data_IF_514933022302
#
_entry.id   IF_514933022302
#
_cell.length_a   1.000
_cell.length_b   1.000
_cell.length_c   1.000
_cell.angle_alpha   90.00
_cell.angle_beta   90.00
_cell.angle_gamma   90.00
#
_symmetry.space_group_name_H-M   'P 1'
#
loop_
_entity.id
_entity.type
_entity.pdbx_description
1 polymer ?
#
# COMPACT_ATOMS: atom_id res chain seq x y z
N UNK A 1 15.88 -22.45 4.31
CA UNK A 1 16.00 -21.07 5.52
C UNK A 1 14.41 -21.20 6.53
N UNK A 2 14.98 -20.15 7.65
CA UNK A 2 13.59 -20.45 8.35
C UNK A 2 12.38 -19.38 8.28
N UNK A 3 11.39 -20.23 8.10
CA UNK A 3 10.53 -19.45 8.42
C UNK A 3 9.46 -18.75 9.21
N UNK A 4 9.30 -17.46 8.85
CA UNK A 4 8.76 -16.96 10.25
C UNK A 4 7.78 -15.64 9.86
N UNK A 5 6.56 -15.51 10.93
CA UNK A 5 5.88 -14.92 10.49
C UNK A 5 6.20 -13.07 10.67
N UNK A 6 5.32 -12.21 10.09
CA UNK A 6 5.91 -10.85 10.10
C UNK A 6 5.24 -10.34 10.63
N UNK A 7 6.23 -9.54 12.28
CA UNK A 7 5.72 -9.31 13.77
C UNK A 7 4.08 -8.13 13.27
N UNK A 8 4.82 -6.84 12.55
CA UNK A 8 4.04 -5.95 12.33
C UNK A 8 4.00 -6.14 10.67
N UNK A 9 2.61 -6.08 10.13
CA UNK A 9 2.08 -6.19 8.76
C UNK A 9 2.10 -4.79 8.51
N UNK A 10 3.02 -4.39 7.85
CA UNK A 10 3.59 -3.33 7.14
C UNK A 10 2.17 -2.70 5.84
N UNK A 11 2.05 -3.71 5.35
CA UNK A 11 0.78 -3.55 4.22
C UNK A 11 -0.51 -3.12 4.38
N UNK A 12 -1.02 -3.96 5.84
CA UNK A 12 -2.39 -3.53 6.45
C UNK A 12 -2.47 -2.27 7.46
N UNK A 13 -1.19 -2.05 7.34
CA UNK A 13 -1.09 -0.01 7.67
C UNK A 13 -1.05 0.68 6.48
N UNK A 14 -0.49 0.37 5.49
CA UNK A 14 -0.62 0.81 4.26
C UNK A 14 -1.92 0.71 3.33
N UNK A 15 -2.36 -0.11 3.78
CA UNK A 15 -3.89 -0.16 3.63
C UNK A 15 -5.05 0.34 3.83
N UNK A 16 -4.50 0.91 5.42
CA UNK A 16 -5.52 1.41 6.35
C UNK A 16 -5.16 2.62 5.51
N UNK A 17 -4.14 3.83 5.17
CA UNK A 17 -3.70 4.61 4.87
C UNK A 17 -4.40 5.25 3.56
N UNK A 18 -4.00 4.15 2.60
CA UNK A 18 -5.13 4.20 1.67
C UNK A 18 -6.78 4.46 1.17
N UNK A 19 -7.43 3.57 2.22
CA UNK A 19 -8.55 3.43 2.90
C UNK A 19 -9.02 4.64 3.05
N UNK A 20 -8.12 5.29 4.44
CA UNK A 20 -8.46 6.59 4.42
C UNK A 20 -8.60 7.81 3.45
N UNK A 21 -7.72 7.49 2.45
CA UNK A 21 -7.48 8.48 1.69
C UNK A 21 -8.70 8.38 0.73
N UNK A 22 -8.85 7.21 -0.37
CA UNK A 22 -9.58 6.94 -0.65
C UNK A 22 -11.23 7.46 -0.22
N UNK A 23 -11.64 7.00 0.98
CA UNK A 23 -12.71 7.67 1.56
C UNK A 23 -13.08 9.61 1.50
N UNK A 24 -11.40 9.93 1.56
CA UNK A 24 -11.87 11.24 1.71
C UNK A 24 -11.76 11.82 0.10
N UNK A 25 -11.15 11.17 -0.66
CA UNK A 25 -11.69 11.97 -2.50
C UNK A 25 -12.58 10.96 -2.85
N UNK A 26 -13.31 9.98 -2.36
CA UNK A 26 -14.66 9.71 -2.38
C UNK A 26 -15.61 10.97 -2.00
N UNK A 27 -15.66 11.37 -1.12
CA UNK A 27 -16.48 12.50 0.16
C UNK A 27 -16.53 13.49 -1.09
N UNK A 28 -14.67 14.11 -1.06
CA UNK A 28 -14.63 15.27 -2.44
C UNK A 28 -15.29 15.02 -3.20
N UNK A 29 -15.32 14.08 -3.96
CA UNK A 29 -15.57 13.97 -5.43
C UNK A 29 -17.34 13.71 -5.66
N UNK A 30 -18.09 13.16 -4.60
CA UNK A 30 -19.40 13.14 -4.42
C UNK A 30 -19.84 15.10 -4.04
N UNK A 31 -19.42 15.40 -3.52
CA UNK A 31 -19.59 16.63 -2.74
C UNK A 31 -19.68 17.88 -4.36
N UNK A 32 -18.19 17.49 -4.61
CA UNK A 32 -18.06 18.09 -5.91
C UNK A 32 -18.81 18.11 -7.08
N UNK A 33 -19.22 16.63 -7.31
CA UNK A 33 -20.91 16.54 -7.97
C UNK A 33 -21.80 16.94 -8.03
N UNK A 34 -22.12 17.26 -6.72
CA UNK A 34 -23.75 17.87 -6.30
C UNK A 34 -23.11 18.75 -6.78
N UNK A 35 -21.97 19.59 -6.28
CA UNK A 35 -22.11 21.27 -6.82
C UNK A 35 -21.92 21.45 -8.14
N UNK A 36 -21.68 20.85 -9.38
CA UNK A 36 -20.87 21.09 -10.36
C UNK A 36 -21.93 19.81 -10.91
N UNK A 37 -22.79 19.24 -11.72
CA UNK A 37 -23.82 18.86 -12.06
C UNK A 37 -22.75 18.48 -13.12
N UNK A 38 -22.79 19.18 -14.40
CA UNK A 38 -22.33 19.51 -15.72
C UNK A 38 -20.96 18.94 -15.40
N UNK A 39 -20.92 18.81 -15.15
CA UNK A 39 -18.87 18.30 -15.08
C UNK A 39 -18.65 16.76 -14.22
N UNK A 40 -19.95 16.08 -13.53
CA UNK A 40 -19.79 15.01 -12.63
C UNK A 40 -19.24 14.10 -13.50
N UNK A 41 -19.37 13.47 -14.75
CA UNK A 41 -18.41 12.80 -15.64
C UNK A 41 -16.55 13.12 -14.87
N UNK A 42 -16.39 14.25 -15.25
CA UNK A 42 -15.33 14.76 -15.64
C UNK A 42 -14.52 14.54 -13.77
N UNK A 43 -15.47 15.24 -12.36
CA UNK A 43 -14.66 14.68 -10.90
C UNK A 43 -15.28 13.29 -10.74
N UNK A 44 -15.93 12.86 -11.20
CA UNK A 44 -15.61 10.97 -10.77
C UNK A 44 -14.10 10.37 -11.50
N UNK A 45 -14.15 10.57 -12.62
CA UNK A 45 -13.03 10.31 -13.16
C UNK A 45 -11.64 10.63 -12.45
N UNK A 46 -11.38 11.68 -12.21
CA UNK A 46 -10.26 12.47 -11.51
C UNK A 46 -9.89 11.76 -10.28
N UNK A 47 -11.30 11.91 -9.74
CA UNK A 47 -10.97 11.06 -8.22
C UNK A 47 -10.29 9.84 -8.08
N UNK A 48 -11.05 8.78 -9.49
CA UNK A 48 -10.57 7.36 -9.46
C UNK A 48 -9.38 7.72 -10.13
N UNK A 49 -8.56 8.37 -10.76
CA UNK A 49 -7.17 8.91 -11.38
C UNK A 49 -6.32 8.75 -10.61
N UNK A 50 -6.62 9.71 -9.10
CA UNK A 50 -5.96 10.46 -7.89
C UNK A 50 -6.00 9.05 -6.79
N UNK A 51 -7.10 8.73 -6.40
CA UNK A 51 -7.37 6.98 -5.95
C UNK A 51 -5.92 6.10 -6.26
N UNK A 52 -6.39 5.57 -7.66
CA UNK A 52 -5.26 5.09 -8.25
C UNK A 52 -3.51 5.20 -8.04
N UNK A 53 -3.67 6.14 -8.28
CA UNK A 53 -2.32 7.07 -7.95
C UNK A 53 -2.06 6.98 -6.10
N UNK A 54 -2.36 7.19 -5.40
CA UNK A 54 -2.36 7.15 -4.12
C UNK A 54 -1.64 5.84 -3.73
N UNK A 55 -2.84 4.59 -4.68
CA UNK A 55 -2.47 3.33 -4.28
C UNK A 55 -1.10 2.73 -4.78
N UNK A 56 -0.71 2.98 -6.34
CA UNK A 56 0.63 2.97 -6.26
C UNK A 56 1.76 3.58 -5.80
N UNK A 57 1.65 4.63 -5.54
CA UNK A 57 2.59 5.38 -4.56
C UNK A 57 3.11 5.07 -3.03
N UNK A 58 1.88 5.21 -3.02
CA UNK A 58 1.82 4.09 -0.96
C UNK A 58 2.36 2.81 -1.16
N UNK A 59 1.88 1.85 -1.98
CA UNK A 59 2.33 0.54 -2.00
C UNK A 59 3.58 0.56 -2.63
N UNK A 60 4.67 1.67 -2.88
CA UNK A 60 5.70 1.03 -3.79
C UNK A 60 6.94 1.81 -2.99
N UNK A 61 6.49 3.12 -2.08
CA UNK A 61 7.11 2.89 -1.11
C UNK A 61 7.10 2.25 0.22
N UNK A 62 6.04 1.68 0.87
CA UNK A 62 5.58 0.64 1.48
C UNK A 62 6.84 -0.79 1.79
N UNK A 63 6.83 -1.19 0.10
CA UNK A 63 7.88 -2.24 -0.71
C UNK A 63 9.34 -1.93 -0.37
N UNK A 64 9.45 -0.57 -0.80
CA UNK A 64 10.95 0.15 -0.77
C UNK A 64 11.35 0.21 0.96
N UNK A 65 10.55 0.15 1.80
CA UNK A 65 10.68 0.40 3.33
C UNK A 65 11.10 -0.63 4.16
N UNK A 66 9.98 -1.55 3.58
CA UNK A 66 10.22 -2.90 3.77
C UNK A 66 11.65 -3.26 4.53
N UNK A 67 12.20 -3.51 5.73
CA UNK A 67 13.55 -3.70 6.70
C UNK A 67 12.79 -5.32 7.34
N UNK A 68 14.00 -6.07 7.71
CA UNK A 68 14.06 -7.11 8.82
C UNK A 68 13.77 -6.59 10.00
N UNK A 69 12.89 -6.89 10.63
CA UNK A 69 12.48 -6.72 11.95
C UNK A 69 13.89 -7.06 13.11
N UNK A 70 14.63 -7.89 12.85
CA UNK A 70 15.37 -8.50 13.41
C UNK A 70 17.01 -7.81 13.06
N UNK A 71 17.18 -7.20 11.89
CA UNK A 71 18.33 -6.63 12.04
C UNK A 71 18.11 -5.49 11.10
N UNK A 72 17.19 -4.50 11.12
CA UNK A 72 16.97 -3.64 10.28
C UNK A 72 17.15 -2.94 9.09
N UNK A 73 18.01 -4.10 8.44
CA UNK A 73 18.23 -4.30 7.09
C UNK A 73 17.49 -4.43 5.87
N UNK A 74 17.34 -3.58 4.63
CA UNK A 74 16.00 -3.98 3.78
C UNK A 74 15.70 -5.68 3.62
N UNK A 75 14.89 -5.69 3.12
CA UNK A 75 14.75 -7.14 3.04
C UNK A 75 13.97 -7.09 1.70
N UNK A 76 14.29 -7.89 0.87
CA UNK A 76 13.73 -8.22 -0.97
C UNK A 76 12.71 -9.23 -1.44
N UNK A 77 11.64 -8.56 -2.16
CA UNK A 77 10.87 -9.66 -2.14
C UNK A 77 11.41 -10.49 -3.85
N UNK A 78 11.69 -12.15 -3.36
CA UNK A 78 12.05 -12.62 -4.19
C UNK A 78 10.82 -13.96 -5.13
N UNK A 79 10.98 -13.20 -6.25
CA UNK A 79 9.62 -13.93 -7.14
C UNK A 79 9.84 -15.18 -6.83
N UNK A 80 9.27 -16.05 -5.80
CA UNK A 80 8.78 -17.21 -6.01
C UNK A 80 8.56 -18.06 -4.63
N UNK A 81 9.50 -16.96 -3.40
CA UNK A 81 9.29 -17.09 -2.38
C UNK A 81 7.91 -16.43 -1.67
N UNK A 82 7.09 -17.61 -0.79
CA UNK A 82 6.40 -17.01 -0.61
C UNK A 82 6.28 -15.71 0.92
N UNK A 83 7.11 -15.33 0.63
CA UNK A 83 7.62 -14.12 1.89
C UNK A 83 8.94 -12.87 1.39
N UNK A 84 8.86 -12.22 2.19
CA UNK A 84 10.74 -11.26 2.17
C UNK A 84 11.09 -12.23 2.68
N UNK A 85 12.37 -12.24 2.13
CA UNK A 85 14.05 -12.56 2.29
C UNK A 85 14.88 -11.56 2.94
N UNK A 86 15.05 -11.92 4.35
CA UNK A 86 16.31 -11.33 4.87
C UNK A 86 17.86 -12.24 4.67
N UNK A 87 18.00 -11.70 3.19
CA UNK A 87 19.64 -11.86 3.45
C UNK A 87 20.57 -12.14 4.17
N UNK A 88 20.71 -11.05 5.40
CA UNK A 88 21.71 -11.45 6.48
C UNK A 88 21.30 -12.46 7.64
N UNK A 89 19.67 -12.38 8.12
CA UNK A 89 19.28 -13.40 8.87
C UNK A 89 19.24 -14.35 8.32
N UNK A 90 19.29 -14.91 7.12
CA UNK A 90 18.53 -16.38 6.79
C UNK A 90 17.30 -17.05 6.49
N UNK A 91 16.06 -15.71 6.73
CA UNK A 91 15.06 -15.84 7.33
C UNK A 91 14.00 -15.72 6.12
N UNK A 92 13.05 -16.17 5.97
CA UNK A 92 12.07 -15.36 4.94
C UNK A 92 10.90 -15.37 6.31
N UNK A 93 10.15 -14.18 5.59
CA UNK A 93 9.21 -13.29 6.70
C UNK A 93 7.67 -13.67 5.57
N UNK A 94 7.00 -14.26 6.31
CA UNK A 94 5.80 -14.50 5.47
C UNK A 94 4.94 -13.33 5.96
N UNK A 95 3.71 -12.72 5.15
CA UNK A 95 2.80 -12.28 5.71
C UNK A 95 1.36 -12.61 5.99
N UNK A 96 1.54 -13.16 6.81
CA UNK A 96 0.28 -13.75 7.65
C UNK A 96 -0.92 -13.68 7.21
#
# INVERSE_FOLDING_TARGET
MKHREFPENPFLMTFSKIVMIDAVVAIATVALAIWKEDLMWYTIFAGVVIAIAVFVVLNKRCLRQLSCPKCNRHVAFEAGSEGFVCKNCNTVWEMG
#
